data_IF_321049845879
#
_entry.id   IF_321049845879
#
_cell.length_a   1.000
_cell.length_b   1.000
_cell.length_c   1.000
_cell.angle_alpha   90.00
_cell.angle_beta   90.00
_cell.angle_gamma   90.00
#
_symmetry.space_group_name_H-M   'P 1'
#
loop_
_entity.id
_entity.type
_entity.pdbx_description
1 polymer ?
#
# COMPACT_ATOMS: atom_id res chain seq x y z
N UNK A 1 -26.43 -3.55 13.09
CA UNK A 1 -25.71 -3.58 12.26
C UNK A 1 -25.72 -1.87 11.55
N UNK A 2 -24.45 -1.27 11.94
CA UNK A 2 -24.95 -0.04 11.69
C UNK A 2 -24.33 0.07 10.05
N UNK A 3 -25.17 1.23 9.45
CA UNK A 3 -24.40 1.51 8.04
C UNK A 3 -24.15 2.86 8.02
N UNK A 4 -22.65 3.16 7.66
CA UNK A 4 -22.24 4.54 7.37
C UNK A 4 -22.38 5.28 6.15
N UNK A 5 -22.72 6.11 5.97
CA UNK A 5 -22.40 6.87 5.03
C UNK A 5 -21.37 7.38 4.26
N UNK A 6 -20.83 7.47 3.33
CA UNK A 6 -19.09 7.87 2.99
C UNK A 6 -18.22 8.97 3.86
N UNK A 7 -19.27 9.71 4.16
CA UNK A 7 -18.92 10.94 4.94
C UNK A 7 -18.71 10.46 6.45
N UNK A 8 -19.20 9.78 6.97
CA UNK A 8 -19.30 9.38 8.05
C UNK A 8 -18.66 8.71 8.67
N UNK A 9 -18.22 7.88 7.62
CA UNK A 9 -16.95 6.43 7.13
C UNK A 9 -15.42 7.45 7.69
N UNK A 10 -15.73 8.37 6.68
CA UNK A 10 -14.02 9.68 6.32
C UNK A 10 -14.17 9.91 8.02
N UNK A 11 -14.92 10.37 8.75
CA UNK A 11 -14.80 11.28 10.44
C UNK A 11 -14.57 9.59 10.97
N UNK A 12 -15.42 8.85 11.14
CA UNK A 12 -14.61 7.77 11.85
C UNK A 12 -13.32 7.08 11.59
N UNK A 13 -13.01 7.00 10.59
CA UNK A 13 -11.51 6.87 10.02
C UNK A 13 -10.23 7.80 10.94
N UNK A 14 -10.96 8.82 10.73
CA UNK A 14 -10.26 10.25 11.32
C UNK A 14 -10.70 9.92 12.59
N UNK A 15 -11.31 9.33 13.67
CA UNK A 15 -10.93 9.43 15.18
C UNK A 15 -10.26 8.26 15.23
N UNK A 16 -10.23 6.95 14.55
CA UNK A 16 -9.31 5.55 14.78
C UNK A 16 -8.07 6.13 14.52
N UNK A 17 -7.37 6.98 13.56
CA UNK A 17 -6.17 7.62 13.52
C UNK A 17 -5.40 8.01 14.34
N UNK A 18 -6.76 9.14 15.20
CA UNK A 18 -5.85 9.93 15.75
C UNK A 18 -6.51 9.31 17.50
N UNK A 19 -7.25 8.44 17.81
CA UNK A 19 -7.34 8.19 18.85
C UNK A 19 -6.01 6.96 19.25
N UNK A 20 -5.62 6.60 18.28
CA UNK A 20 -4.76 5.25 18.41
C UNK A 20 -3.47 5.36 17.51
N UNK A 21 -3.47 6.79 17.58
CA UNK A 21 -1.81 7.52 16.84
C UNK A 21 -1.52 6.57 15.62
N UNK A 22 -2.15 6.38 14.71
CA UNK A 22 -1.97 5.20 13.56
C UNK A 22 -1.34 5.91 12.26
N UNK A 23 -0.05 5.16 12.21
CA UNK A 23 0.94 6.13 11.06
C UNK A 23 0.60 5.35 9.81
N UNK A 24 -0.08 4.61 9.56
CA UNK A 24 -1.10 4.16 8.49
C UNK A 24 -2.40 3.50 8.35
N UNK A 25 -2.95 3.59 7.13
CA UNK A 25 -4.68 2.82 7.05
C UNK A 25 -4.59 2.21 6.09
N UNK A 26 -5.16 1.30 5.71
CA UNK A 26 -5.32 0.16 4.22
C UNK A 26 -6.58 0.49 4.29
N UNK A 27 -6.87 0.39 2.99
CA UNK A 27 -8.24 -0.12 2.73
C UNK A 27 -9.44 0.52 3.40
N UNK A 28 -9.37 1.94 3.87
CA UNK A 28 -10.27 2.54 4.84
C UNK A 28 -12.00 2.71 3.96
N UNK A 29 -11.81 3.04 3.13
CA UNK A 29 -13.59 3.13 1.91
C UNK A 29 -13.32 2.24 0.70
N UNK A 30 -14.88 2.37 0.03
CA UNK A 30 -15.00 1.72 -1.36
C UNK A 30 -14.00 2.11 -2.23
N UNK A 31 -13.78 0.96 -2.60
CA UNK A 31 -12.36 0.81 -3.76
C UNK A 31 -12.68 2.00 -5.21
N UNK A 32 -14.07 2.58 -5.22
CA UNK A 32 -14.65 3.19 -6.68
C UNK A 32 -14.73 4.68 -5.86
N UNK A 33 -14.96 4.74 -4.41
CA UNK A 33 -15.19 6.32 -3.84
C UNK A 33 -13.95 7.24 -4.02
N UNK A 34 -13.08 7.36 -4.96
CA UNK A 34 -11.88 7.89 -5.12
C UNK A 34 -12.22 9.47 -4.35
N UNK A 35 -13.32 10.24 -4.84
CA UNK A 35 -13.71 11.22 -3.48
C UNK A 35 -13.23 11.20 -1.89
N UNK A 36 -14.09 10.43 -1.96
CA UNK A 36 -14.21 9.84 -0.26
C UNK A 36 -12.75 9.47 0.44
N UNK A 37 -11.62 9.46 -0.26
CA UNK A 37 -10.47 8.58 -0.36
C UNK A 37 -9.50 10.13 0.15
N UNK A 38 -9.92 10.70 -0.99
CA UNK A 38 -9.28 12.01 -1.26
C UNK A 38 -9.52 13.45 -0.09
N UNK A 39 -10.86 12.89 0.91
CA UNK A 39 -11.20 13.56 1.83
C UNK A 39 -10.76 13.52 2.88
N UNK A 40 -10.49 12.10 2.98
CA UNK A 40 -9.57 11.29 4.17
C UNK A 40 -8.18 11.81 4.11
N UNK A 41 -7.63 11.69 2.80
CA UNK A 41 -6.14 11.89 3.04
C UNK A 41 -5.53 13.64 3.01
N UNK A 42 -7.02 14.23 2.58
CA UNK A 42 -6.49 16.11 2.83
C UNK A 42 -6.50 16.57 4.45
N UNK A 43 -7.32 15.64 5.36
CA UNK A 43 -7.45 15.37 6.87
C UNK A 43 -6.64 14.92 7.50
N UNK A 44 -5.49 14.23 7.39
CA UNK A 44 -4.45 13.55 8.00
C UNK A 44 -2.94 13.09 7.35
N UNK A 45 -1.90 13.22 8.16
CA UNK A 45 -0.72 13.26 7.99
C UNK A 45 -0.18 11.44 7.66
N UNK A 46 -1.50 10.85 8.48
CA UNK A 46 -1.02 8.93 8.47
C UNK A 46 -1.26 8.33 6.20
N UNK A 47 -0.46 7.84 6.73
CA UNK A 47 -0.05 6.81 5.24
C UNK A 47 -2.11 6.64 4.83
N UNK A 48 -2.21 6.95 3.80
CA UNK A 48 -3.74 6.62 3.40
C UNK A 48 -3.01 5.36 2.28
N UNK A 49 -3.66 4.32 2.25
CA UNK A 49 -2.76 3.35 1.55
C UNK A 49 -3.97 2.54 0.99
N UNK A 50 -3.62 2.72 -0.68
CA UNK A 50 -4.47 1.99 -1.97
C UNK A 50 -4.09 0.68 -2.20
N UNK A 51 -5.00 -0.11 -1.62
CA UNK A 51 -4.81 -1.50 -1.97
C UNK A 51 -5.59 -2.10 -3.41
N UNK A 52 -7.10 -2.00 -3.02
CA UNK A 52 -8.14 -3.14 -3.75
C UNK A 52 -9.15 -1.43 -4.52
N UNK A 53 -8.11 -0.15 -4.04
CA UNK A 53 -8.66 0.97 -4.89
C UNK A 53 -7.78 1.10 -6.24
N UNK A 54 -6.45 0.52 -6.09
CA UNK A 54 -5.43 0.75 -7.24
C UNK A 54 -5.23 -0.60 -7.60
N UNK A 55 -4.70 -1.76 -6.79
CA UNK A 55 -4.77 -2.97 -7.75
C UNK A 55 -3.64 -3.03 -7.96
N UNK A 56 -2.80 -2.48 -7.78
CA UNK A 56 -1.40 -2.16 -8.73
C UNK A 56 -1.41 -1.82 -10.00
N UNK A 57 -2.42 -0.88 -11.02
CA UNK A 57 -2.98 -0.39 -11.97
C UNK A 57 -2.43 0.88 -12.38
N UNK A 58 -2.00 1.00 -13.37
CA UNK A 58 -0.96 2.19 -13.43
C UNK A 58 -2.29 3.26 -13.62
N UNK A 59 -3.59 2.67 -14.65
CA UNK A 59 -4.85 3.50 -15.26
C UNK A 59 -5.70 4.15 -13.70
N UNK A 60 -5.79 3.31 -12.58
CA UNK A 60 -6.70 3.56 -11.31
C UNK A 60 -5.53 4.36 -10.54
N UNK A 61 -4.70 4.31 -10.84
CA UNK A 61 -3.08 4.99 -9.69
C UNK A 61 -3.11 6.43 -10.47
N UNK A 62 -3.24 6.45 -11.57
CA UNK A 62 -3.55 8.20 -12.41
C UNK A 62 -4.79 8.55 -11.89
N UNK A 63 -5.92 7.82 -12.14
CA UNK A 63 -6.48 8.59 -11.74
C UNK A 63 -6.67 8.98 -10.11
N UNK A 64 -6.37 7.98 -9.39
CA UNK A 64 -6.17 8.43 -7.37
C UNK A 64 -5.46 9.89 -7.79
N UNK A 65 -3.81 9.85 -8.31
CA UNK A 65 -3.53 11.07 -8.68
C UNK A 65 -4.06 12.37 -8.89
N UNK A 66 -5.05 12.34 -9.95
CA UNK A 66 -5.39 13.17 -10.49
C UNK A 66 -6.62 13.81 -9.17
N UNK A 67 -6.99 12.94 -8.47
CA UNK A 67 -7.94 13.25 -7.61
C UNK A 67 -7.53 13.50 -5.86
N UNK A 68 -6.11 13.14 -6.29
CA UNK A 68 -5.49 13.38 -4.71
C UNK A 68 -5.96 12.37 -3.60
N UNK A 69 -6.25 10.83 -4.52
CA UNK A 69 -7.36 9.96 -3.45
C UNK A 69 -6.61 9.74 -2.40
N UNK A 70 -4.85 9.70 -2.41
CA UNK A 70 -3.88 8.96 -1.35
C UNK A 70 -2.73 9.48 -1.45
N UNK A 71 -2.14 9.18 -0.31
CA UNK A 71 -0.65 9.59 -0.48
C UNK A 71 -0.10 7.98 -0.36
N UNK A 72 -0.65 7.49 -0.64
CA UNK A 72 0.30 5.72 -0.77
C UNK A 72 -0.26 5.09 -1.24
N UNK A 73 0.35 3.56 -2.26
CA UNK A 73 -0.01 2.59 -2.72
C UNK A 73 0.43 1.19 -2.30
N UNK A 74 -0.42 0.09 -2.09
CA UNK A 74 0.65 -1.11 -1.92
C UNK A 74 0.52 -1.51 -3.24
N UNK A 75 1.66 -2.36 -3.34
CA UNK A 75 2.35 -3.09 -4.47
C UNK A 75 2.46 -4.55 -4.54
N UNK A 76 1.72 -5.12 -5.12
CA UNK A 76 1.56 -6.61 -5.40
C UNK A 76 2.02 -7.08 -6.77
N UNK A 77 3.00 -7.16 -7.29
CA UNK A 77 3.57 -7.41 -8.57
C UNK A 77 2.46 -8.72 -9.07
N UNK A 78 2.29 -9.65 -8.42
CA UNK A 78 1.35 -10.40 -9.01
C UNK A 78 -0.23 -10.55 -9.48
N UNK A 79 -0.32 -9.33 -8.95
CA UNK A 79 -2.09 -8.72 -9.00
C UNK A 79 -1.79 -8.34 -10.46
N UNK A 80 -0.86 -7.42 -10.31
CA UNK A 80 -1.32 -6.89 -12.26
C UNK A 80 -0.77 -7.64 -13.25
N UNK A 81 0.33 -8.78 -12.26
CA UNK A 81 1.09 -9.82 -13.54
C UNK A 81 2.25 -9.79 -14.05
N UNK A 82 2.62 -8.60 -14.48
CA UNK A 82 3.47 -8.53 -15.24
C UNK A 82 5.04 -7.68 -13.93
N UNK A 83 6.75 -7.81 -14.04
CA UNK A 83 7.22 -6.78 -13.33
C UNK A 83 7.22 -5.54 -14.68
N UNK A 84 7.26 -5.91 -15.26
CA UNK A 84 7.22 -4.07 -16.05
C UNK A 84 5.70 -3.36 -16.15
N UNK A 85 4.65 -4.07 -15.89
CA UNK A 85 3.65 -2.97 -15.21
C UNK A 85 3.60 -2.53 -13.91
N UNK A 86 4.89 -3.55 -13.14
CA UNK A 86 4.54 -3.43 -11.73
C UNK A 86 5.39 -1.88 -11.49
N UNK A 87 7.03 -2.04 -12.30
CA UNK A 87 7.63 -1.11 -12.23
C UNK A 87 7.14 0.31 -13.06
N UNK A 88 6.27 0.01 -13.65
CA UNK A 88 5.80 1.62 -14.60
C UNK A 88 4.81 2.08 -13.40
N UNK A 89 3.71 1.18 -12.72
CA UNK A 89 2.63 1.85 -11.18
C UNK A 89 4.16 1.89 -10.46
N UNK A 90 5.26 1.83 -9.96
CA UNK A 90 6.22 2.11 -8.44
C UNK A 90 7.01 3.78 -9.16
N UNK A 91 6.74 3.73 -10.63
CA UNK A 91 7.89 5.05 -10.84
C UNK A 91 6.55 5.99 -10.85
N UNK A 92 5.49 5.89 -11.68
CA UNK A 92 4.15 6.68 -11.49
C UNK A 92 3.70 6.67 -9.98
N UNK A 93 4.26 6.31 -9.02
CA UNK A 93 3.84 6.52 -7.91
C UNK A 93 4.43 7.53 -7.09
N UNK A 94 6.33 7.13 -7.38
CA UNK A 94 6.88 8.02 -6.88
C UNK A 94 7.66 9.40 -7.54
N UNK A 95 7.12 9.26 -8.86
CA UNK A 95 7.06 10.57 -9.66
C UNK A 95 5.85 11.53 -9.03
N UNK A 96 4.95 11.19 -8.18
CA UNK A 96 4.23 11.62 -8.00
C UNK A 96 3.98 11.84 -6.44
N UNK A 97 5.34 11.41 -6.02
CA UNK A 97 5.87 11.69 -4.26
C UNK A 97 4.66 10.88 -3.32
N UNK A 98 4.36 9.62 -3.72
CA UNK A 98 3.50 8.72 -3.23
C UNK A 98 4.55 7.67 -2.57
N UNK A 99 4.13 7.28 -1.21
CA UNK A 99 4.67 6.28 -0.15
C UNK A 99 4.58 4.95 -1.67
N UNK A 100 5.25 3.47 -1.46
CA UNK A 100 5.13 2.65 -1.91
C UNK A 100 5.72 1.45 -0.65
N UNK A 101 4.26 0.34 -0.82
CA UNK A 101 4.42 -0.86 0.27
C UNK A 101 4.34 -1.94 -0.33
N UNK A 102 5.29 -2.75 -0.57
CA UNK A 102 5.61 -3.83 -1.04
C UNK A 102 5.16 -4.91 -0.21
N UNK A 103 3.93 -5.74 -0.77
CA UNK A 103 2.97 -6.86 -0.05
C UNK A 103 2.89 -8.17 -0.80
N UNK A 104 2.77 -9.09 0.57
CA UNK A 104 2.73 -10.25 0.55
C UNK A 104 1.23 -10.22 -0.40
N UNK A 105 0.54 -11.54 -0.66
CA UNK A 105 -0.56 -12.18 -0.81
C UNK A 105 -1.38 -13.01 0.23
N UNK A 106 -2.52 -13.35 0.50
CA UNK A 106 -3.40 -13.98 1.75
C UNK A 106 -2.57 -15.59 1.74
N UNK A 107 -2.84 -16.03 0.44
CA UNK A 107 -1.78 -16.94 0.11
C UNK A 107 -0.48 -16.83 -0.76
N UNK A 108 0.25 -17.41 0.59
CA UNK A 108 1.97 -17.38 0.35
C UNK A 108 2.63 -18.81 0.68
N UNK A 109 3.90 -18.37 -0.15
CA UNK A 109 5.15 -18.84 -0.01
C UNK A 109 6.00 -18.99 0.27
N UNK A 110 7.29 -19.87 0.17
CA UNK A 110 8.72 -19.17 1.32
C UNK A 110 9.31 -18.72 0.09
N UNK A 111 8.26 -18.32 -1.23
CA UNK A 111 9.38 -17.20 -2.36
C UNK A 111 9.88 -16.09 -1.63
N UNK A 112 11.14 -15.74 -2.11
CA UNK A 112 11.54 -14.05 -0.96
C UNK A 112 11.93 -12.95 -2.16
N UNK A 113 10.86 -13.04 -3.26
CA UNK A 113 11.20 -12.17 -4.67
C UNK A 113 10.74 -10.67 -4.04
N UNK A 114 9.73 -10.24 -3.48
CA UNK A 114 9.45 -9.70 -2.76
C UNK A 114 9.79 -8.67 -1.71
N UNK A 115 11.11 -9.45 -1.08
CA UNK A 115 11.71 -8.88 -0.05
C UNK A 115 13.03 -7.91 -1.09
N UNK A 116 13.23 -8.95 -2.18
CA UNK A 116 14.52 -8.33 -3.43
C UNK A 116 14.00 -7.05 -4.37
N UNK A 117 12.51 -7.30 -5.00
CA UNK A 117 11.56 -5.90 -5.33
C UNK A 117 11.59 -5.06 -4.48
N UNK A 118 11.41 -4.97 -3.04
CA UNK A 118 10.74 -4.37 -2.32
C UNK A 118 12.19 -3.14 -2.09
N UNK A 119 13.40 -3.60 -1.78
CA UNK A 119 14.73 -3.01 -2.22
C UNK A 119 15.17 -2.32 -2.61
N UNK A 120 14.71 -3.58 -4.30
CA UNK A 120 15.11 -2.47 -5.32
C UNK A 120 14.06 -1.38 -5.74
N UNK A 121 13.10 -1.25 -5.58
CA UNK A 121 12.10 -0.08 -5.99
C UNK A 121 12.07 0.86 -4.60
N UNK A 122 12.88 0.94 -3.93
CA UNK A 122 13.26 1.70 -2.64
C UNK A 122 12.00 1.67 -1.90
N UNK A 123 10.67 0.72 -1.55
CA UNK A 123 9.99 0.91 -1.04
C UNK A 123 9.92 1.57 0.18
N UNK A 124 8.80 2.14 0.68
CA UNK A 124 8.79 3.05 2.12
C UNK A 124 8.24 1.69 3.21
N UNK A 125 8.09 0.94 2.62
CA UNK A 125 7.66 -0.48 3.73
C UNK A 125 7.25 -1.96 2.96
N UNK A 126 7.60 -3.12 3.87
CA UNK A 126 7.11 -4.15 3.12
C UNK A 126 5.78 -4.65 4.32
N UNK A 127 5.06 -4.98 3.97
CA UNK A 127 3.50 -5.48 4.20
C UNK A 127 4.31 -7.17 3.73
N UNK A 128 4.02 -7.94 4.89
CA UNK A 128 4.15 -9.36 4.63
C UNK A 128 3.82 -10.36 6.16
N UNK A 129 3.46 -9.46 7.26
CA UNK A 129 3.25 -10.29 8.48
C UNK A 129 4.23 -11.04 9.07
N UNK A 130 4.25 -11.64 10.68
CA UNK A 130 5.21 -11.96 11.45
C UNK A 130 5.16 -13.40 11.60
N UNK A 131 4.62 -14.15 11.40
CA UNK A 131 4.29 -15.73 11.73
C UNK A 131 3.98 -16.56 10.70
N UNK A 132 4.67 -17.70 10.41
CA UNK A 132 5.21 -18.76 9.32
C UNK A 132 6.07 -18.27 8.26
N UNK A 133 6.15 -19.37 8.16
CA UNK A 133 7.45 -19.97 7.77
C UNK A 133 7.64 -18.88 6.11
N UNK A 134 6.13 -18.86 5.46
CA UNK A 134 5.90 -18.35 4.38
C UNK A 134 6.37 -16.83 4.59
N UNK A 135 6.01 -16.02 5.68
CA UNK A 135 5.80 -14.83 5.93
C UNK A 135 7.46 -14.51 6.79
N UNK A 136 8.37 -15.45 7.78
CA UNK A 136 9.49 -15.27 7.86
C UNK A 136 10.26 -14.98 6.66
N UNK A 137 10.37 -16.16 5.37
CA UNK A 137 11.38 -16.08 4.96
C UNK A 137 11.76 -14.92 4.04
N UNK A 138 10.51 -13.90 3.89
CA UNK A 138 11.01 -12.93 3.40
C UNK A 138 11.52 -11.54 4.29
N UNK A 139 11.45 -11.71 5.70
CA UNK A 139 12.28 -11.03 6.54
C UNK A 139 13.38 -11.47 6.68
N UNK A 140 13.71 -12.62 6.80
CA UNK A 140 15.16 -13.04 7.56
C UNK A 140 15.92 -12.81 5.85
N UNK A 141 15.18 -12.89 4.28
CA UNK A 141 16.25 -12.06 2.93
C UNK A 141 16.32 -10.84 3.25
N UNK A 142 15.54 -9.84 3.83
CA UNK A 142 15.63 -8.62 4.01
C UNK A 142 17.08 -8.24 4.80
N UNK A 143 17.00 -9.31 6.45
CA UNK A 143 18.11 -9.07 7.03
C UNK A 143 19.75 -9.42 6.18
N UNK A 144 19.27 -10.87 5.48
CA UNK A 144 20.67 -11.18 4.48
C UNK A 144 21.03 -9.68 3.48
N UNK A 145 20.00 -9.22 2.95
CA UNK A 145 20.14 -8.40 2.12
C UNK A 145 21.18 -6.89 2.73
N UNK A 146 20.46 -6.78 3.85
CA UNK A 146 20.96 -5.75 4.66
C UNK A 146 22.53 -5.93 5.02
N UNK A 147 23.09 -7.20 5.89
CA UNK A 147 24.25 -7.97 6.02
C UNK A 147 24.72 -7.76 4.67
N UNK A 148 24.82 -7.43 3.46
CA UNK A 148 25.32 -8.07 2.28
C UNK A 148 25.84 -6.75 1.20
N UNK A 149 24.92 -5.64 1.50
CA UNK A 149 24.83 -4.41 0.72
C UNK A 149 24.63 -2.86 1.43
N UNK A 150 24.35 -3.20 2.78
CA UNK A 150 24.70 -1.96 3.87
C UNK A 150 25.58 -2.68 4.74
#
# INVERSE_FOLDING_TARGET
EQTLTPEEQVDFMLGLIEEYDLHSVEDPLDQNDFESWASLTDQTDALIIGDDLYVTNSERLKQGIEKKSTNSILIKPNQIGTLTDTIETVNMAKDSDMATVISHRSGETTDTSIAHLGVAFESHAIKTGIMGGERIAKLNELVRISEKFL
#
